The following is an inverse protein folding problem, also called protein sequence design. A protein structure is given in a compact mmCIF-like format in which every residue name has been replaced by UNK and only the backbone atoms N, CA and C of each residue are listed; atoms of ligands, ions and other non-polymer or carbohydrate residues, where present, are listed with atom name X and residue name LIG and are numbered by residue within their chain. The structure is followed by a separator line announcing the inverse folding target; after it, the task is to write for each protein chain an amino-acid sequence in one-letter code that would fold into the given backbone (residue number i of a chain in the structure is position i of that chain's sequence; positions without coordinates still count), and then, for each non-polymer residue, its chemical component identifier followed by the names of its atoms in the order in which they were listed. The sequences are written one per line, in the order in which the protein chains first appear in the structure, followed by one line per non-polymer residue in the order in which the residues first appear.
data_IF_379051957112
#
_entry.id   IF_379051957112
#
_cell.length_a   1.000
_cell.length_b   1.000
_cell.length_c   1.000
_cell.angle_alpha   90.00
_cell.angle_beta   90.00
_cell.angle_gamma   90.00
#
_symmetry.space_group_name_H-M   'P 1'
#
loop_
_entity.id
_entity.type
_entity.pdbx_description
1 polymer ?
#
# COMPACT_ATOMS: atom_id res chain seq x y z
N UNK A 1 8.53 -8.61 -32.21
CA UNK A 1 8.49 -10.34 -32.20
C UNK A 1 6.54 -10.48 -32.17
N UNK A 2 5.90 -11.80 -32.70
CA UNK A 2 4.53 -11.71 -32.81
C UNK A 2 4.04 -11.38 -31.72
N UNK A 3 2.46 -10.47 -31.41
CA UNK A 3 1.62 -10.43 -30.63
C UNK A 3 1.57 -11.66 -30.39
N UNK A 4 0.73 -12.04 -29.12
CA UNK A 4 0.16 -13.36 -28.84
C UNK A 4 -1.50 -12.95 -28.25
N UNK A 5 -2.23 -13.25 -28.70
CA UNK A 5 -4.15 -13.45 -28.39
C UNK A 5 -4.00 -14.94 -27.96
N UNK A 6 -5.24 -15.52 -26.95
CA UNK A 6 -5.19 -17.11 -26.98
C UNK A 6 -3.76 -17.67 -26.86
N UNK A 7 -3.02 -17.50 -27.20
CA UNK A 7 -1.23 -17.96 -27.47
C UNK A 7 -1.38 -18.11 -28.99
N UNK A 8 -1.99 -17.98 -29.69
CA UNK A 8 -2.30 -17.78 -31.31
C UNK A 8 -1.01 -16.02 -31.64
N UNK A 9 -0.47 -16.26 -32.77
CA UNK A 9 -0.06 -15.48 -33.05
C UNK A 9 -0.83 -13.61 -33.73
N UNK A 10 -0.33 -12.60 -33.78
CA UNK A 10 -1.57 -11.89 -33.88
C UNK A 10 -0.10 -11.35 -34.74
N UNK A 11 -0.77 -9.52 -34.66
CA UNK A 11 -0.57 -8.89 -34.88
C UNK A 11 0.99 -8.47 -34.86
N UNK A 12 2.60 -8.29 -35.35
CA UNK A 12 3.74 -7.92 -34.89
C UNK A 12 4.13 -6.39 -34.04
N UNK A 13 4.31 -7.12 -32.75
CA UNK A 13 5.04 -5.73 -31.75
C UNK A 13 6.45 -6.00 -31.67
N UNK A 14 6.97 -4.59 -31.11
CA UNK A 14 8.57 -4.48 -30.82
C UNK A 14 8.92 -4.98 -29.56
N UNK A 15 10.09 -5.83 -29.24
CA UNK A 15 9.89 -6.10 -27.85
C UNK A 15 10.11 -5.29 -27.01
N UNK A 16 10.39 -3.28 -27.24
CA UNK A 16 9.93 -2.74 -26.00
C UNK A 16 8.60 -2.73 -26.18
N UNK A 17 7.56 -2.62 -26.54
CA UNK A 17 6.45 -2.46 -26.80
C UNK A 17 5.89 -3.72 -25.30
N UNK A 18 6.32 -5.15 -25.78
CA UNK A 18 6.47 -6.27 -24.77
C UNK A 18 6.51 -5.99 -23.72
N UNK A 19 7.85 -5.30 -23.45
CA UNK A 19 8.89 -4.94 -22.18
C UNK A 19 7.94 -3.74 -21.37
N UNK A 20 7.06 -3.14 -22.20
CA UNK A 20 6.86 -1.79 -21.64
C UNK A 20 5.05 -2.20 -20.63
N UNK A 21 4.37 -3.35 -21.59
CA UNK A 21 3.15 -3.86 -20.56
C UNK A 21 3.53 -4.45 -19.49
N UNK A 22 4.73 -4.96 -19.60
CA UNK A 22 5.27 -5.49 -17.58
C UNK A 22 5.61 -4.13 -17.02
N UNK A 23 6.20 -3.19 -17.77
CA UNK A 23 6.67 -1.79 -16.85
C UNK A 23 5.33 -1.27 -16.62
N UNK A 24 4.16 -0.87 -17.32
CA UNK A 24 3.03 -0.35 -16.72
C UNK A 24 2.07 -1.32 -15.73
N UNK A 25 2.62 -2.64 -15.59
CA UNK A 25 1.91 -3.35 -14.80
C UNK A 25 2.23 -3.32 -13.46
N UNK A 26 3.84 -2.93 -13.13
CA UNK A 26 4.65 -2.70 -12.37
C UNK A 26 4.74 -1.82 -11.60
N UNK A 27 3.81 -0.72 -12.62
CA UNK A 27 3.76 0.96 -12.06
C UNK A 27 2.81 1.19 -11.34
N UNK A 28 1.42 0.25 -11.44
CA UNK A 28 0.37 0.03 -11.20
C UNK A 28 0.28 -0.34 -9.91
N UNK A 29 1.18 -0.93 -9.41
CA UNK A 29 1.73 -2.05 -8.52
C UNK A 29 1.89 -1.33 -7.26
N UNK A 30 3.15 -0.34 -8.04
CA UNK A 30 3.45 0.51 -7.01
C UNK A 30 3.20 1.46 -6.31
N UNK A 31 2.38 2.02 -7.22
CA UNK A 31 0.76 2.88 -6.73
C UNK A 31 0.16 2.54 -6.06
N UNK A 32 -0.67 0.87 -6.45
CA UNK A 32 -0.82 0.44 -5.03
C UNK A 32 -0.60 0.43 -3.73
N UNK A 33 0.69 -0.01 -3.77
CA UNK A 33 1.65 -0.33 -2.32
C UNK A 33 1.65 1.44 -1.68
N UNK A 34 2.15 2.11 -2.73
CA UNK A 34 2.46 3.54 -2.04
C UNK A 34 0.67 3.83 -1.18
N UNK A 35 -0.48 3.61 -2.21
CA UNK A 35 -1.93 4.37 -1.25
C UNK A 35 -1.96 3.21 0.14
N UNK A 36 -1.62 1.68 -0.04
CA UNK A 36 -1.85 0.82 1.16
C UNK A 36 -0.40 1.41 2.12
N UNK A 37 0.49 1.78 1.74
CA UNK A 37 1.13 2.39 2.97
C UNK A 37 0.58 3.39 3.63
N UNK A 38 -0.21 4.10 2.73
CA UNK A 38 -0.95 5.92 3.71
C UNK A 38 -1.73 5.60 3.91
N UNK A 39 -2.39 4.17 3.97
CA UNK A 39 -3.79 4.08 4.56
C UNK A 39 -3.16 3.11 5.85
N UNK A 40 -2.20 2.53 6.15
CA UNK A 40 -1.31 2.01 6.81
C UNK A 40 -1.07 2.82 8.10
N UNK A 41 -0.97 3.98 7.54
CA UNK A 41 0.31 4.73 8.38
C UNK A 41 -0.40 5.46 9.88
N UNK A 42 -1.41 4.70 10.56
CA UNK A 42 -2.01 4.94 11.41
C UNK A 42 -1.75 3.77 12.81
N UNK A 43 -1.22 4.10 13.83
CA UNK A 43 -0.92 3.04 14.56
C UNK A 43 -2.23 3.05 15.52
N UNK A 44 -2.46 1.94 16.05
CA UNK A 44 -3.77 1.64 16.78
C UNK A 44 -3.17 1.46 18.19
N UNK A 45 -1.93 1.38 18.58
CA UNK A 45 -1.47 1.63 20.11
C UNK A 45 -2.29 2.60 20.76
N UNK A 46 -2.87 1.66 21.94
CA UNK A 46 -3.47 2.28 22.93
C UNK A 46 -4.93 2.63 22.74
N UNK A 47 -5.20 2.01 21.91
CA UNK A 47 -7.13 1.79 21.73
C UNK A 47 -7.29 0.83 22.88
N UNK A 48 -6.88 -0.04 23.08
CA UNK A 48 -7.16 -0.98 24.18
C UNK A 48 -8.21 -2.17 23.37
N UNK A 49 -9.16 -2.75 23.88
CA UNK A 49 -10.35 -3.76 22.91
C UNK A 49 -11.58 -2.76 22.28
N UNK A 50 -11.64 -1.82 22.64
CA UNK A 50 -12.64 -0.80 21.96
C UNK A 50 -12.51 0.91 22.54
N UNK A 51 -12.66 0.56 23.92
CA UNK A 51 -12.47 1.59 24.69
C UNK A 51 -11.42 2.53 25.09
N UNK A 52 -9.87 2.04 24.40
CA UNK A 52 -8.97 2.91 24.98
C UNK A 52 -8.49 2.18 26.10
N UNK A 53 -6.89 2.47 26.10
CA UNK A 53 -6.01 1.74 27.66
C UNK A 53 -6.66 2.86 28.58
N UNK A 54 -6.04 1.92 30.35
CA UNK A 54 -6.19 2.57 31.11
C UNK A 54 -4.77 2.69 31.46
N UNK A 55 -4.07 1.83 31.03
CA UNK A 55 -2.57 1.90 31.45
C UNK A 55 -2.02 4.14 31.34
N UNK A 56 -0.96 4.17 32.19
CA UNK A 56 -0.25 5.70 31.19
C UNK A 56 0.78 5.80 30.29
N UNK A 57 -0.21 5.20 28.97
CA UNK A 57 0.17 5.30 27.92
C UNK A 57 0.08 6.36 27.02
N UNK A 58 0.62 7.25 26.84
CA UNK A 58 0.24 8.64 25.71
C UNK A 58 1.04 8.16 24.27
N UNK A 59 -0.33 7.69 23.48
CA UNK A 59 -0.77 7.23 22.27
C UNK A 59 0.51 7.85 21.30
N UNK A 60 0.89 9.13 21.32
CA UNK A 60 1.55 10.20 20.64
C UNK A 60 2.77 9.67 20.52
N UNK A 61 2.93 9.59 21.75
CA UNK A 61 4.63 8.93 21.82
C UNK A 61 4.85 7.68 21.47
N UNK A 62 4.17 6.40 21.59
CA UNK A 62 4.08 5.20 21.30
C UNK A 62 4.13 4.65 19.78
N UNK A 63 3.09 6.12 18.99
CA UNK A 63 3.36 6.09 17.63
C UNK A 63 4.48 6.10 16.67
N UNK A 64 5.14 7.64 17.47
CA UNK A 64 6.21 7.91 17.28
C UNK A 64 7.54 7.20 17.56
N UNK A 65 7.30 6.19 18.42
CA UNK A 65 8.49 5.33 18.74
C UNK A 65 8.54 4.17 18.10
N UNK A 66 7.64 3.41 17.32
CA UNK A 66 7.16 2.43 16.60
C UNK A 66 7.86 3.15 15.14
N UNK A 67 7.65 4.05 14.72
CA UNK A 67 7.66 4.86 13.50
C UNK A 67 6.18 5.00 12.46
N UNK A 68 4.67 5.32 12.95
CA UNK A 68 3.48 5.53 12.52
C UNK A 68 4.10 7.23 12.47
N UNK A 69 3.02 7.60 11.33
CA UNK A 69 2.62 9.38 11.40
C UNK A 69 1.68 9.34 11.93
N UNK A 70 0.96 9.04 12.24
CA UNK A 70 -0.61 9.38 13.51
C UNK A 70 -0.75 8.52 13.91
N UNK A 71 -1.87 8.34 15.09
CA UNK A 71 -2.40 7.67 16.04
C UNK A 71 -4.26 7.55 15.30
N UNK A 72 -4.42 6.87 15.85
CA UNK A 72 -6.02 6.36 15.85
C UNK A 72 -6.83 7.51 16.37
N UNK A 73 -8.37 7.94 15.72
CA UNK A 73 -9.09 8.78 15.72
C UNK A 73 -9.79 8.19 17.37
N UNK A 74 -10.03 9.05 17.75
CA UNK A 74 -10.89 8.52 19.33
C UNK A 74 -12.02 9.88 18.74
N UNK A 75 -13.84 9.28 18.60
CA UNK A 75 -14.77 9.65 18.66
C UNK A 75 -14.52 10.54 20.77
N UNK A 76 -15.59 11.40 20.47
CA UNK A 76 -15.34 12.16 22.28
C UNK A 76 -15.87 11.19 22.98
#
# INVERSE_FOLDING_TARGET
MPGYTHLQRAQPVTLGFHLCAHGFALARDARRMLAARDAASTSALGAGALAGTTLPLDPNVAAYEVGFEAVFERTP
#
